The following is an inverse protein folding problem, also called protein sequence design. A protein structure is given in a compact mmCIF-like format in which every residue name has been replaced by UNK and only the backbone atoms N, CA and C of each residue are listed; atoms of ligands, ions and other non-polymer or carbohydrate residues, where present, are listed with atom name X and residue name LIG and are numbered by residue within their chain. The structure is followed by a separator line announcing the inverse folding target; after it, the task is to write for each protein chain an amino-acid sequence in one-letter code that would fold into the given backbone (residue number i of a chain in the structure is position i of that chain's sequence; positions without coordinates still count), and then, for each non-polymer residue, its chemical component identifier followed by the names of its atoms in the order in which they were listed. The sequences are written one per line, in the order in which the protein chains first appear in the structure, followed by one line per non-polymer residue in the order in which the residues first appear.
data_IF_904405171339
#
_entry.id   IF_904405171339
#
_cell.length_a   1.000
_cell.length_b   1.000
_cell.length_c   1.000
_cell.angle_alpha   90.00
_cell.angle_beta   90.00
_cell.angle_gamma   90.00
#
_symmetry.space_group_name_H-M   'P 1'
#
loop_
_entity.id
_entity.type
_entity.pdbx_description
1 polymer ?
2 non-polymer ?
#
# COMPACT_ATOMS: atom_id res chain seq x y z
N UNK A 11 -27.58 18.59 -11.25
CA UNK A 11 -26.34 17.76 -11.20
C UNK A 11 -26.61 16.56 -10.30
N UNK A 12 -26.10 15.38 -10.66
CA UNK A 12 -26.35 14.13 -9.92
C UNK A 12 -25.66 14.16 -8.56
N UNK A 13 -24.61 14.97 -8.38
CA UNK A 13 -23.73 14.99 -7.17
C UNK A 13 -23.72 16.38 -6.54
N UNK A 14 -23.78 16.43 -5.21
CA UNK A 14 -23.53 17.67 -4.41
C UNK A 14 -22.27 17.48 -3.55
N UNK A 15 -21.16 18.13 -3.91
CA UNK A 15 -19.93 18.28 -3.09
C UNK A 15 -20.31 18.80 -1.70
N UNK A 16 -19.90 18.09 -0.64
CA UNK A 16 -20.16 18.48 0.78
C UNK A 16 -18.84 18.67 1.55
N UNK A 17 -17.74 18.03 1.13
CA UNK A 17 -16.46 18.09 1.86
C UNK A 17 -15.30 17.70 0.93
N UNK A 18 -14.09 18.13 1.30
CA UNK A 18 -12.84 17.83 0.56
C UNK A 18 -12.03 16.90 1.45
N UNK A 19 -11.86 15.67 0.98
CA UNK A 19 -11.20 14.57 1.76
C UNK A 19 -9.76 15.02 2.01
N UNK A 20 -9.12 15.55 0.97
CA UNK A 20 -7.79 16.18 1.05
C UNK A 20 -6.98 15.84 -0.18
N UNK A 21 -5.88 15.11 0.01
CA UNK A 21 -4.88 14.77 -1.04
C UNK A 21 -4.51 16.06 -1.79
N UNK A 22 -5.21 16.39 -2.87
CA UNK A 22 -4.88 17.54 -3.74
C UNK A 22 -3.61 17.30 -4.55
N UNK A 23 -3.07 16.07 -4.54
CA UNK A 23 -1.75 15.69 -5.13
C UNK A 23 -1.89 15.60 -6.66
N UNK A 24 -2.62 14.61 -7.15
CA UNK A 24 -3.00 14.47 -8.59
C UNK A 24 -4.15 15.43 -8.87
N UNK A 25 -5.09 15.57 -7.91
CA UNK A 25 -6.22 16.52 -7.97
C UNK A 25 -6.97 16.62 -6.66
N UNK A 26 -8.00 17.46 -6.61
CA UNK A 26 -8.91 17.64 -5.44
C UNK A 26 -9.95 16.51 -5.42
N UNK A 27 -10.04 15.80 -4.28
CA UNK A 27 -11.01 14.70 -4.06
C UNK A 27 -12.10 15.23 -3.12
N UNK A 28 -13.36 15.07 -3.50
CA UNK A 28 -14.51 15.54 -2.70
C UNK A 28 -15.34 14.36 -2.23
N UNK A 29 -15.92 14.49 -1.04
CA UNK A 29 -17.04 13.65 -0.58
C UNK A 29 -18.34 14.33 -0.99
N UNK A 30 -19.19 13.62 -1.73
CA UNK A 30 -20.44 14.15 -2.28
C UNK A 30 -21.64 13.30 -1.86
N UNK A 31 -22.80 13.67 -2.38
CA UNK A 31 -24.06 12.92 -2.24
C UNK A 31 -24.51 12.45 -3.63
N UNK A 32 -24.66 11.14 -3.80
CA UNK A 32 -25.32 10.51 -4.98
C UNK A 32 -26.84 10.76 -4.88
N UNK A 33 -27.30 11.87 -5.46
CA UNK A 33 -28.72 12.31 -5.39
C UNK A 33 -29.62 11.30 -6.11
N UNK A 34 -29.13 10.72 -7.20
CA UNK A 34 -29.93 9.80 -8.04
C UNK A 34 -30.02 8.42 -7.39
N UNK A 35 -29.17 8.12 -6.41
CA UNK A 35 -29.13 6.78 -5.75
C UNK A 35 -29.18 6.90 -4.23
N UNK A 36 -30.16 7.62 -3.71
CA UNK A 36 -30.54 7.52 -2.29
C UNK A 36 -29.61 8.28 -1.36
N UNK A 37 -28.91 9.29 -1.88
CA UNK A 37 -28.04 10.18 -1.10
C UNK A 37 -26.91 9.43 -0.41
N UNK A 38 -26.45 8.32 -0.96
CA UNK A 38 -25.29 7.58 -0.41
C UNK A 38 -24.09 8.50 -0.59
N UNK A 39 -23.13 8.49 0.35
CA UNK A 39 -21.81 9.17 0.21
C UNK A 39 -21.03 8.49 -0.92
N UNK A 40 -20.44 9.32 -1.78
CA UNK A 40 -19.44 8.91 -2.81
C UNK A 40 -18.17 9.75 -2.64
N UNK A 41 -17.03 9.26 -3.14
CA UNK A 41 -15.78 10.02 -3.31
C UNK A 41 -15.64 10.39 -4.79
N UNK A 42 -15.53 11.70 -5.09
CA UNK A 42 -15.29 12.26 -6.46
C UNK A 42 -13.84 12.74 -6.59
N UNK A 43 -13.23 12.47 -7.74
CA UNK A 43 -11.91 13.01 -8.12
C UNK A 43 -12.06 13.55 -9.53
N UNK A 44 -12.21 14.86 -9.63
CA UNK A 44 -12.25 15.57 -10.93
C UNK A 44 -10.81 15.61 -11.46
N UNK A 45 -10.60 15.12 -12.69
CA UNK A 45 -9.32 15.23 -13.46
C UNK A 45 -9.67 15.64 -14.90
N UNK A 55 -3.87 14.45 -24.81
CA UNK A 55 -3.55 13.31 -23.93
C UNK A 55 -4.34 12.03 -24.28
N UNK A 56 -3.70 10.85 -24.24
CA UNK A 56 -4.38 9.53 -24.35
C UNK A 56 -3.90 8.53 -23.27
N UNK A 57 -2.80 8.80 -22.55
CA UNK A 57 -2.22 7.86 -21.54
C UNK A 57 -3.10 7.81 -20.29
N UNK A 58 -3.84 8.89 -20.03
CA UNK A 58 -4.85 8.97 -18.95
C UNK A 58 -6.11 8.21 -19.38
N UNK A 59 -6.49 8.27 -20.67
CA UNK A 59 -7.71 7.58 -21.20
C UNK A 59 -7.51 6.08 -21.04
N UNK A 60 -6.29 5.60 -21.24
CA UNK A 60 -5.94 4.16 -21.04
C UNK A 60 -5.94 3.86 -19.54
N UNK A 61 -5.51 4.80 -18.68
CA UNK A 61 -5.51 4.61 -17.21
C UNK A 61 -6.96 4.33 -16.76
N UNK A 62 -7.96 4.99 -17.34
CA UNK A 62 -9.37 4.89 -16.83
C UNK A 62 -10.03 3.65 -17.41
N UNK A 63 -9.70 3.30 -18.64
CA UNK A 63 -10.13 2.05 -19.31
C UNK A 63 -9.73 0.84 -18.46
N UNK A 64 -8.53 0.89 -17.88
CA UNK A 64 -8.02 -0.17 -17.00
C UNK A 64 -8.89 -0.21 -15.74
N UNK A 65 -9.20 0.94 -15.15
CA UNK A 65 -10.03 1.00 -13.91
C UNK A 65 -11.43 0.43 -14.19
N UNK A 66 -12.06 0.87 -15.27
CA UNK A 66 -13.40 0.41 -15.70
C UNK A 66 -13.35 -1.11 -15.90
N UNK A 67 -12.26 -1.60 -16.49
CA UNK A 67 -12.02 -3.04 -16.75
C UNK A 67 -11.96 -3.80 -15.44
N UNK A 68 -11.22 -3.30 -14.46
CA UNK A 68 -11.02 -3.98 -13.16
C UNK A 68 -12.32 -3.95 -12.35
N UNK A 69 -13.16 -2.95 -12.60
CA UNK A 69 -14.47 -2.87 -11.92
C UNK A 69 -15.34 -4.05 -12.36
N UNK A 70 -15.18 -4.53 -13.61
CA UNK A 70 -15.99 -5.64 -14.19
C UNK A 70 -15.88 -6.89 -13.29
N UNK A 71 -14.71 -7.16 -12.69
CA UNK A 71 -14.48 -8.33 -11.84
C UNK A 71 -14.97 -8.08 -10.42
N UNK A 72 -15.36 -6.84 -10.12
CA UNK A 72 -15.80 -6.42 -8.77
C UNK A 72 -15.14 -7.28 -7.69
N UNK A 73 -13.83 -7.12 -7.49
CA UNK A 73 -13.11 -7.78 -6.38
C UNK A 73 -13.58 -7.10 -5.11
N UNK A 74 -13.90 -7.88 -4.06
CA UNK A 74 -14.36 -7.32 -2.79
C UNK A 74 -13.31 -6.46 -2.06
N UNK A 75 -12.03 -6.63 -2.41
CA UNK A 75 -10.91 -6.00 -1.66
C UNK A 75 -10.33 -4.83 -2.46
N UNK A 76 -11.04 -4.33 -3.47
CA UNK A 76 -10.75 -3.00 -4.05
C UNK A 76 -12.01 -2.17 -3.97
N UNK A 77 -11.83 -0.87 -3.73
CA UNK A 77 -12.93 0.12 -3.70
C UNK A 77 -13.68 0.04 -5.04
N UNK A 78 -15.00 0.19 -5.01
CA UNK A 78 -15.89 0.13 -6.19
C UNK A 78 -15.87 1.46 -6.93
N UNK A 79 -15.76 1.40 -8.25
CA UNK A 79 -15.89 2.57 -9.15
C UNK A 79 -17.32 2.58 -9.72
N UNK A 80 -18.11 3.58 -9.33
CA UNK A 80 -19.56 3.67 -9.61
C UNK A 80 -19.82 4.26 -10.98
N UNK A 81 -19.08 5.28 -11.38
CA UNK A 81 -19.30 5.94 -12.70
C UNK A 81 -18.04 6.70 -13.13
N UNK A 82 -17.99 7.02 -14.42
CA UNK A 82 -17.04 7.99 -15.03
C UNK A 82 -17.87 9.00 -15.84
N UNK A 83 -18.17 10.15 -15.26
CA UNK A 83 -18.80 11.28 -15.99
C UNK A 83 -17.79 11.90 -16.94
N UNK A 84 -18.23 12.18 -18.17
CA UNK A 84 -17.45 12.87 -19.22
C UNK A 84 -18.08 14.23 -19.52
N UNK A 94 -13.28 15.91 -16.29
CA UNK A 94 -13.76 14.49 -16.20
C UNK A 94 -13.68 14.02 -14.74
N UNK A 95 -14.79 13.50 -14.21
CA UNK A 95 -14.90 13.14 -12.77
C UNK A 95 -15.01 11.62 -12.67
N UNK A 96 -14.35 11.06 -11.65
CA UNK A 96 -14.42 9.63 -11.26
C UNK A 96 -15.24 9.49 -9.99
N UNK A 97 -16.15 8.53 -9.97
CA UNK A 97 -17.10 8.36 -8.84
C UNK A 97 -16.83 7.01 -8.16
N UNK A 98 -16.35 7.04 -6.92
CA UNK A 98 -16.09 5.84 -6.12
C UNK A 98 -17.10 5.81 -4.98
N UNK A 99 -17.37 4.62 -4.47
CA UNK A 99 -17.94 4.50 -3.14
C UNK A 99 -17.03 5.26 -2.17
N UNK A 100 -17.63 5.80 -1.11
CA UNK A 100 -16.95 6.45 0.02
C UNK A 100 -16.86 5.46 1.16
N UNK A 101 -15.69 5.34 1.78
CA UNK A 101 -15.47 4.62 3.06
C UNK A 101 -15.02 5.67 4.07
N UNK A 102 -15.64 5.70 5.24
CA UNK A 102 -15.47 6.80 6.22
C UNK A 102 -14.07 6.70 6.81
N UNK A 103 -13.45 5.51 6.72
CA UNK A 103 -12.30 5.16 7.59
C UNK A 103 -11.14 4.62 6.75
N UNK A 104 -9.91 4.87 7.22
CA UNK A 104 -8.67 4.30 6.63
C UNK A 104 -7.94 3.51 7.72
N UNK A 105 -6.82 2.90 7.36
CA UNK A 105 -6.01 2.11 8.32
C UNK A 105 -5.45 2.99 9.42
N UNK A 106 -4.93 4.18 9.10
CA UNK A 106 -4.28 5.04 10.12
C UNK A 106 -5.33 5.34 11.18
N UNK A 107 -6.56 5.66 10.79
CA UNK A 107 -7.59 6.06 11.77
C UNK A 107 -7.98 4.84 12.59
N UNK A 108 -7.98 3.67 11.97
CA UNK A 108 -8.32 2.41 12.67
C UNK A 108 -7.25 2.18 13.74
N UNK A 109 -5.99 2.40 13.37
CA UNK A 109 -4.82 2.23 14.27
C UNK A 109 -4.83 3.30 15.38
N UNK A 110 -5.22 4.52 15.05
CA UNK A 110 -5.33 5.65 16.02
C UNK A 110 -6.27 5.20 17.14
N UNK A 111 -7.45 4.71 16.75
CA UNK A 111 -8.63 4.53 17.62
C UNK A 111 -8.73 3.09 18.10
N UNK A 112 -7.77 2.23 17.76
CA UNK A 112 -7.81 0.82 18.24
C UNK A 112 -7.45 0.86 19.71
N UNK A 113 -8.27 0.26 20.59
CA UNK A 113 -7.98 0.23 22.03
C UNK A 113 -6.70 -0.53 22.36
N UNK A 114 -5.79 0.09 23.11
CA UNK A 114 -4.64 -0.58 23.77
C UNK A 114 -5.15 -1.85 24.48
N UNK A 115 -4.50 -3.04 24.40
CA UNK A 115 -3.11 -3.22 23.96
C UNK A 115 -2.85 -3.08 22.45
N UNK A 116 -3.93 -3.03 21.65
CA UNK A 116 -3.88 -2.76 20.20
C UNK A 116 -4.69 -3.75 19.40
N UNK A 117 -4.17 -4.20 18.25
CA UNK A 117 -4.94 -5.03 17.27
C UNK A 117 -4.77 -6.50 17.63
N UNK A 118 -5.87 -7.24 17.84
CA UNK A 118 -5.79 -8.67 18.10
C UNK A 118 -5.07 -9.31 16.92
N UNK A 119 -4.18 -10.23 17.22
CA UNK A 119 -3.34 -10.87 16.19
C UNK A 119 -4.24 -11.52 15.13
N UNK A 120 -5.38 -12.08 15.49
CA UNK A 120 -6.28 -12.72 14.50
C UNK A 120 -6.81 -11.65 13.55
N UNK A 121 -7.13 -10.45 14.04
CA UNK A 121 -7.57 -9.31 13.20
C UNK A 121 -6.46 -8.91 12.23
N UNK A 122 -5.20 -8.95 12.68
CA UNK A 122 -4.02 -8.60 11.84
C UNK A 122 -3.97 -9.60 10.68
N UNK A 123 -4.06 -10.89 10.99
CA UNK A 123 -4.01 -12.00 10.01
C UNK A 123 -5.07 -11.73 8.94
N UNK A 124 -6.29 -11.38 9.32
CA UNK A 124 -7.39 -11.35 8.33
C UNK A 124 -7.21 -10.10 7.48
N UNK A 125 -6.91 -8.99 8.13
CA UNK A 125 -6.82 -7.69 7.42
C UNK A 125 -5.72 -7.83 6.36
N UNK A 126 -4.59 -8.41 6.75
CA UNK A 126 -3.48 -8.78 5.84
C UNK A 126 -4.01 -9.67 4.72
N UNK A 127 -4.68 -10.78 5.04
CA UNK A 127 -5.21 -11.72 4.02
C UNK A 127 -6.03 -10.95 3.00
N UNK A 128 -6.90 -10.08 3.45
CA UNK A 128 -7.73 -9.26 2.52
C UNK A 128 -6.83 -8.40 1.62
N UNK A 129 -5.77 -7.83 2.20
CA UNK A 129 -4.78 -6.95 1.52
C UNK A 129 -4.06 -7.69 0.38
N UNK A 130 -3.48 -8.85 0.66
CA UNK A 130 -2.75 -9.61 -0.36
C UNK A 130 -3.71 -10.08 -1.45
N UNK A 131 -4.97 -10.31 -1.10
CA UNK A 131 -5.96 -10.82 -2.08
C UNK A 131 -6.21 -9.73 -3.11
N UNK A 132 -6.41 -8.50 -2.63
CA UNK A 132 -6.52 -7.29 -3.46
C UNK A 132 -5.27 -7.08 -4.29
N UNK A 133 -4.09 -7.28 -3.68
CA UNK A 133 -2.80 -7.00 -4.34
C UNK A 133 -2.57 -8.03 -5.43
N UNK A 134 -2.87 -9.29 -5.12
CA UNK A 134 -2.71 -10.40 -6.09
C UNK A 134 -3.62 -10.13 -7.30
N UNK A 135 -4.88 -9.78 -7.03
CA UNK A 135 -5.84 -9.40 -8.09
C UNK A 135 -5.18 -8.37 -9.01
N UNK A 136 -4.62 -7.31 -8.44
CA UNK A 136 -4.01 -6.21 -9.21
C UNK A 136 -2.79 -6.72 -9.97
N UNK A 137 -1.92 -7.47 -9.28
CA UNK A 137 -0.67 -7.99 -9.87
C UNK A 137 -1.02 -8.90 -11.03
N UNK A 138 -2.02 -9.76 -10.84
CA UNK A 138 -2.47 -10.76 -11.85
C UNK A 138 -2.77 -10.04 -13.17
N UNK A 139 -3.43 -8.89 -13.10
CA UNK A 139 -3.80 -8.01 -14.24
C UNK A 139 -2.70 -6.96 -14.52
N UNK A 140 -1.49 -7.22 -14.02
CA UNK A 140 -0.27 -6.40 -14.30
C UNK A 140 -0.59 -4.92 -14.04
N UNK A 141 -1.10 -4.63 -12.84
CA UNK A 141 -1.24 -3.25 -12.28
C UNK A 141 -0.46 -3.18 -10.97
N UNK A 142 0.33 -2.12 -10.83
CA UNK A 142 1.12 -1.81 -9.61
C UNK A 142 0.42 -0.64 -8.93
N UNK A 143 0.15 -0.74 -7.63
CA UNK A 143 -0.31 0.42 -6.84
C UNK A 143 0.71 1.56 -6.94
N UNK A 144 1.98 1.28 -6.61
CA UNK A 144 3.12 2.22 -6.68
C UNK A 144 3.16 3.16 -5.46
N UNK A 145 2.05 3.35 -4.73
CA UNK A 145 2.01 4.24 -3.55
C UNK A 145 1.11 3.63 -2.46
N UNK A 146 1.31 2.36 -2.15
CA UNK A 146 0.51 1.64 -1.15
C UNK A 146 0.88 2.13 0.24
N UNK A 147 0.05 2.98 0.84
CA UNK A 147 0.24 3.43 2.24
C UNK A 147 -1.05 3.18 3.00
N UNK A 148 -1.01 3.21 4.35
CA UNK A 148 -2.24 3.10 5.16
C UNK A 148 -3.32 4.15 4.90
N UNK A 149 -3.01 5.22 4.20
CA UNK A 149 -3.94 6.35 3.99
C UNK A 149 -4.82 6.06 2.78
N UNK A 150 -4.35 5.21 1.85
CA UNK A 150 -5.18 4.74 0.70
C UNK A 150 -5.52 3.25 0.87
N UNK A 151 -5.54 2.78 2.11
CA UNK A 151 -6.16 1.49 2.47
C UNK A 151 -7.42 1.77 3.29
N UNK A 152 -8.59 1.37 2.78
CA UNK A 152 -9.90 1.73 3.38
C UNK A 152 -10.45 0.55 4.18
N UNK A 153 -11.06 0.85 5.32
CA UNK A 153 -11.69 -0.17 6.20
C UNK A 153 -13.17 0.14 6.28
N UNK A 154 -13.97 -0.69 5.64
CA UNK A 154 -15.43 -0.50 5.54
C UNK A 154 -15.98 -0.80 6.93
N UNK A 155 -17.17 -0.29 7.24
CA UNK A 155 -17.89 -0.48 8.52
C UNK A 155 -18.01 -1.96 8.87
N UNK A 156 -17.99 -2.84 7.86
CA UNK A 156 -18.06 -4.32 7.98
C UNK A 156 -16.67 -4.90 8.28
N UNK A 157 -15.66 -4.04 8.46
CA UNK A 157 -14.25 -4.44 8.73
C UNK A 157 -13.57 -5.05 7.51
N UNK A 158 -14.07 -4.76 6.31
CA UNK A 158 -13.47 -5.23 5.04
C UNK A 158 -12.38 -4.26 4.61
N UNK A 159 -11.29 -4.80 4.05
CA UNK A 159 -10.17 -4.00 3.48
C UNK A 159 -10.43 -3.73 2.01
N UNK A 160 -10.30 -2.47 1.62
CA UNK A 160 -10.47 -1.99 0.22
C UNK A 160 -9.28 -1.12 -0.13
N UNK A 161 -8.72 -1.34 -1.32
CA UNK A 161 -7.59 -0.58 -1.87
C UNK A 161 -8.10 0.60 -2.69
N UNK A 162 -7.37 1.72 -2.65
CA UNK A 162 -7.73 2.98 -3.31
C UNK A 162 -6.47 3.76 -3.74
N UNK A 163 -6.67 4.74 -4.63
CA UNK A 163 -5.70 5.76 -5.11
C UNK A 163 -4.54 5.07 -5.84
N UNK A 164 -4.91 4.36 -6.92
CA UNK A 164 -4.00 3.62 -7.82
C UNK A 164 -4.49 3.76 -9.27
N UNK A 165 -3.61 3.56 -10.25
CA UNK A 165 -3.94 3.48 -11.69
C UNK A 165 -3.95 4.84 -12.39
N UNK A 166 -3.73 5.93 -11.63
CA UNK A 166 -3.73 7.32 -12.15
C UNK A 166 -2.37 7.98 -11.86
N UNK A 167 -1.80 8.65 -12.86
CA UNK A 167 -0.47 9.29 -12.78
C UNK A 167 -0.63 10.79 -12.48
N UNK A 181 5.36 12.81 -1.05
CA UNK A 181 5.35 13.41 0.31
C UNK A 181 5.88 12.35 1.28
N UNK A 182 5.16 11.25 1.46
CA UNK A 182 5.56 10.14 2.36
C UNK A 182 6.34 9.11 1.55
N UNK A 183 7.59 8.89 1.93
CA UNK A 183 8.51 7.89 1.34
C UNK A 183 8.66 6.72 2.30
N UNK A 184 7.88 6.65 3.38
CA UNK A 184 8.12 5.68 4.47
C UNK A 184 7.79 4.25 4.05
N UNK A 185 7.07 4.06 2.94
CA UNK A 185 6.62 2.71 2.48
C UNK A 185 7.21 2.39 1.10
N UNK A 186 8.20 3.15 0.67
CA UNK A 186 8.70 3.00 -0.70
C UNK A 186 9.78 1.92 -0.70
N UNK A 187 9.75 1.07 -1.73
CA UNK A 187 10.77 0.05 -1.98
C UNK A 187 12.11 0.73 -2.26
N UNK A 188 13.24 0.10 -1.84
CA UNK A 188 14.58 0.55 -2.21
C UNK A 188 14.79 0.83 -3.71
N UNK A 189 14.32 -0.04 -4.59
CA UNK A 189 14.40 0.17 -6.06
C UNK A 189 13.72 1.49 -6.45
N UNK A 190 12.57 1.82 -5.88
CA UNK A 190 11.89 3.10 -6.26
C UNK A 190 12.81 4.24 -5.81
N UNK A 191 13.33 4.17 -4.58
CA UNK A 191 14.18 5.22 -3.98
C UNK A 191 15.44 5.42 -4.82
N UNK A 192 16.04 4.31 -5.26
CA UNK A 192 17.25 4.24 -6.10
C UNK A 192 16.92 4.51 -7.57
N UNK A 193 15.63 4.61 -7.94
CA UNK A 193 15.21 4.83 -9.34
C UNK A 193 15.80 3.73 -10.23
N UNK A 194 15.64 2.46 -9.85
CA UNK A 194 16.23 1.27 -10.53
C UNK A 194 15.13 0.49 -11.27
N UNK A 195 14.02 0.18 -10.58
CA UNK A 195 12.88 -0.64 -11.09
C UNK A 195 11.61 -0.19 -10.39
N UNK A 196 10.46 -0.33 -11.04
CA UNK A 196 9.17 0.16 -10.52
C UNK A 196 8.11 -0.92 -10.73
N UNK A 197 8.53 -2.18 -10.66
CA UNK A 197 7.69 -3.38 -10.89
C UNK A 197 6.87 -3.74 -9.63
N UNK A 198 6.05 -4.78 -9.74
CA UNK A 198 5.05 -5.25 -8.73
C UNK A 198 5.70 -5.60 -7.38
N UNK A 199 6.96 -6.11 -7.32
CA UNK A 199 7.62 -6.31 -6.02
C UNK A 199 7.62 -5.10 -5.08
N UNK A 200 7.52 -3.90 -5.62
CA UNK A 200 7.47 -2.61 -4.87
C UNK A 200 6.33 -2.66 -3.86
N UNK A 201 5.18 -3.20 -4.27
CA UNK A 201 3.92 -3.20 -3.48
C UNK A 201 4.06 -4.22 -2.34
N UNK A 202 4.94 -5.20 -2.44
CA UNK A 202 5.06 -6.18 -1.34
C UNK A 202 6.06 -5.67 -0.32
N UNK A 203 6.98 -4.82 -0.76
CA UNK A 203 7.83 -4.09 0.19
C UNK A 203 6.90 -3.25 1.06
N UNK A 204 6.00 -2.49 0.44
CA UNK A 204 5.05 -1.63 1.19
C UNK A 204 4.26 -2.49 2.17
N UNK A 205 3.80 -3.65 1.74
CA UNK A 205 3.00 -4.56 2.61
C UNK A 205 3.83 -4.96 3.84
N UNK A 206 5.10 -5.31 3.69
CA UNK A 206 5.96 -5.62 4.85
C UNK A 206 5.94 -4.47 5.86
N UNK A 207 6.19 -3.27 5.37
CA UNK A 207 6.17 -2.00 6.16
C UNK A 207 4.86 -1.87 6.93
N UNK A 208 3.74 -2.14 6.28
CA UNK A 208 2.37 -2.02 6.86
C UNK A 208 2.13 -3.14 7.88
N UNK A 209 2.49 -4.38 7.52
CA UNK A 209 2.45 -5.57 8.40
C UNK A 209 3.15 -5.25 9.72
N UNK A 210 4.35 -4.65 9.69
CA UNK A 210 5.09 -4.27 10.91
C UNK A 210 4.26 -3.26 11.71
N UNK A 211 3.71 -2.26 11.02
CA UNK A 211 2.95 -1.13 11.62
C UNK A 211 1.68 -1.65 12.32
N UNK A 212 1.24 -2.89 12.07
CA UNK A 212 -0.01 -3.40 12.68
C UNK A 212 0.25 -3.90 14.10
N UNK A 213 1.50 -4.23 14.41
CA UNK A 213 1.91 -4.60 15.79
C UNK A 213 2.33 -3.32 16.53
N UNK A 214 3.37 -2.66 16.01
CA UNK A 214 4.00 -1.46 16.62
C UNK A 214 2.99 -0.33 16.73
N UNK A 215 2.08 -0.24 15.76
CA UNK A 215 1.16 0.90 15.56
C UNK A 215 1.97 2.18 15.35
N UNK A 216 3.24 2.05 14.97
CA UNK A 216 4.10 3.19 14.56
C UNK A 216 4.85 2.76 13.31
N UNK A 217 5.02 3.66 12.32
CA UNK A 217 5.81 3.33 11.13
C UNK A 217 7.19 2.82 11.55
N UNK A 218 7.74 1.94 10.72
CA UNK A 218 9.08 1.33 10.94
C UNK A 218 10.17 2.28 10.45
N UNK A 219 10.16 2.65 9.18
CA UNK A 219 11.21 3.47 8.53
C UNK A 219 10.64 4.88 8.26
N UNK A 220 11.10 5.90 8.99
CA UNK A 220 10.60 7.29 8.81
C UNK A 220 11.73 8.19 8.32
N UNK A 221 11.88 8.29 7.02
CA UNK A 221 12.93 9.06 6.34
C UNK A 221 12.37 10.35 5.81
N UNK A 222 13.15 11.41 5.94
CA UNK A 222 12.83 12.79 5.52
C UNK A 222 13.08 12.93 4.02
N UNK A 223 13.75 11.95 3.42
CA UNK A 223 14.19 12.00 2.00
C UNK A 223 14.43 10.58 1.53
N UNK A 224 14.76 10.41 0.26
CA UNK A 224 15.01 9.08 -0.39
C UNK A 224 16.27 8.42 0.18
N UNK A 225 17.35 9.18 0.36
CA UNK A 225 18.64 8.62 0.86
C UNK A 225 18.49 8.34 2.36
N UNK A 226 17.86 9.26 3.09
CA UNK A 226 17.60 9.04 4.53
C UNK A 226 16.77 7.77 4.67
N UNK A 227 15.74 7.63 3.81
CA UNK A 227 14.81 6.47 3.84
C UNK A 227 15.66 5.21 3.66
N UNK A 228 16.51 5.24 2.65
CA UNK A 228 17.43 4.13 2.34
C UNK A 228 18.32 3.83 3.55
N UNK A 229 18.86 4.88 4.18
CA UNK A 229 19.64 4.78 5.44
C UNK A 229 18.89 3.96 6.46
N UNK A 230 17.66 4.39 6.78
CA UNK A 230 16.80 3.77 7.83
C UNK A 230 16.60 2.28 7.53
N UNK A 231 16.37 1.93 6.28
CA UNK A 231 16.05 0.53 5.89
C UNK A 231 17.25 -0.34 6.21
N UNK A 232 18.42 0.09 5.76
CA UNK A 232 19.66 -0.72 5.82
C UNK A 232 20.17 -0.79 7.26
N UNK A 233 19.77 0.14 8.13
CA UNK A 233 20.05 0.06 9.59
C UNK A 233 19.44 -1.23 10.17
N UNK A 234 18.34 -1.70 9.61
CA UNK A 234 17.51 -2.77 10.22
C UNK A 234 17.81 -4.09 9.50
N UNK A 235 17.58 -4.11 8.17
CA UNK A 235 17.67 -5.34 7.33
C UNK A 235 19.13 -5.62 6.98
N UNK A 236 20.02 -4.65 7.16
CA UNK A 236 21.46 -4.82 6.95
C UNK A 236 21.87 -4.54 5.51
N UNK A 237 23.17 -4.47 5.27
CA UNK A 237 23.76 -4.18 3.94
C UNK A 237 23.61 -5.43 3.06
N UNK A 238 22.99 -5.33 1.87
CA UNK A 238 22.90 -6.47 0.96
C UNK A 238 24.26 -6.71 0.31
N UNK A 239 24.43 -7.87 -0.32
CA UNK A 239 25.64 -8.17 -1.10
C UNK A 239 25.68 -7.31 -2.35
N UNK A 240 26.86 -7.17 -2.94
CA UNK A 240 27.03 -6.33 -4.17
C UNK A 240 26.19 -6.91 -5.32
N UNK A 241 25.96 -8.22 -5.39
CA UNK A 241 25.17 -8.80 -6.53
C UNK A 241 23.72 -8.31 -6.47
N UNK A 242 23.23 -8.00 -5.26
CA UNK A 242 21.83 -7.57 -5.00
C UNK A 242 21.64 -6.07 -5.24
N UNK A 243 22.73 -5.32 -5.34
CA UNK A 243 22.68 -3.86 -5.59
C UNK A 243 22.54 -3.61 -7.09
N UNK A 244 21.49 -2.91 -7.53
CA UNK A 244 21.22 -2.80 -8.96
C UNK A 244 22.39 -2.08 -9.62
N UNK A 245 22.67 -2.44 -10.86
CA UNK A 245 23.75 -1.79 -11.64
C UNK A 245 23.15 -0.54 -12.29
N UNK A 246 23.98 0.42 -12.66
CA UNK A 246 23.58 1.62 -13.46
C UNK A 246 22.59 2.44 -12.65
N UNK A 247 23.04 2.90 -11.48
CA UNK A 247 22.23 3.64 -10.49
C UNK A 247 23.16 4.66 -9.83
N UNK A 248 22.64 5.84 -9.48
CA UNK A 248 23.36 6.97 -8.86
C UNK A 248 24.06 6.55 -7.56
N UNK A 249 23.31 5.96 -6.63
CA UNK A 249 23.77 5.70 -5.24
C UNK A 249 24.49 4.35 -5.14
N UNK A 250 25.79 4.34 -4.77
CA UNK A 250 26.53 3.10 -4.61
C UNK A 250 26.26 2.48 -3.24
N UNK A 251 26.45 1.16 -3.14
CA UNK A 251 26.35 0.39 -1.88
C UNK A 251 27.32 0.98 -0.85
N UNK A 252 28.35 1.71 -1.30
CA UNK A 252 29.45 2.24 -0.44
C UNK A 252 29.09 3.59 0.19
N UNK A 253 27.86 4.08 0.01
CA UNK A 253 27.38 5.30 0.70
C UNK A 253 26.71 4.93 2.02
N UNK A 254 26.90 3.70 2.53
CA UNK A 254 26.20 3.15 3.72
C UNK A 254 27.20 2.30 4.54
N UNK A 255 27.41 2.58 5.85
CA UNK A 255 28.50 1.97 6.67
C UNK A 255 27.98 1.28 7.92
N UNK A 256 28.68 0.23 8.35
CA UNK A 256 28.51 -0.44 9.67
C UNK A 256 27.12 -1.07 9.80
N UNK A 257 26.39 -1.25 8.69
CA UNK A 257 25.00 -1.79 8.69
C UNK A 257 25.08 -3.33 8.74
N UNK A 258 24.69 -3.90 9.88
CA UNK A 258 24.76 -5.34 10.21
C UNK A 258 23.50 -6.06 9.73
N UNK A 259 22.44 -6.08 10.55
CA UNK A 259 21.23 -6.93 10.40
C UNK A 259 20.60 -7.14 11.79
N UNK A 260 19.90 -6.12 12.28
CA UNK A 260 19.24 -6.15 13.61
C UNK A 260 18.11 -7.18 13.58
N UNK A 261 18.01 -8.10 14.57
CA UNK A 261 16.87 -9.00 14.68
C UNK A 261 15.56 -8.20 14.70
N UNK A 262 14.55 -8.72 14.01
CA UNK A 262 13.28 -8.00 13.72
C UNK A 262 12.44 -7.88 14.99
N UNK A 263 12.49 -8.87 15.89
CA UNK A 263 11.66 -8.93 17.14
C UNK A 263 11.90 -7.66 17.96
N UNK A 264 13.06 -7.03 17.78
CA UNK A 264 13.45 -5.82 18.54
C UNK A 264 12.55 -4.67 18.11
N UNK A 265 12.20 -4.61 16.83
CA UNK A 265 11.39 -3.50 16.24
C UNK A 265 9.92 -3.88 16.27
N UNK A 266 9.61 -5.16 16.10
CA UNK A 266 8.20 -5.69 16.13
C UNK A 266 8.13 -6.78 17.20
N UNK A 267 7.46 -6.51 18.30
CA UNK A 267 7.35 -7.46 19.43
C UNK A 267 5.95 -8.04 19.40
N UNK A 268 5.80 -9.19 20.04
CA UNK A 268 4.58 -10.02 19.99
C UNK A 268 4.30 -10.37 18.52
N UNK A 269 5.37 -10.62 17.73
CA UNK A 269 5.29 -11.19 16.35
C UNK A 269 5.61 -12.68 16.44
N UNK A 270 4.86 -13.48 15.65
CA UNK A 270 4.96 -14.96 15.50
C UNK A 270 6.26 -15.29 14.75
N UNK A 271 6.69 -16.54 14.86
CA UNK A 271 7.79 -17.09 14.03
C UNK A 271 7.36 -17.04 12.56
N UNK A 272 6.13 -17.47 12.27
CA UNK A 272 5.61 -17.56 10.88
C UNK A 272 5.47 -16.14 10.34
N UNK A 273 4.95 -15.22 11.15
CA UNK A 273 4.88 -13.80 10.76
C UNK A 273 6.25 -13.26 10.46
N UNK A 274 7.25 -13.59 11.29
CA UNK A 274 8.65 -13.15 11.11
C UNK A 274 9.13 -13.63 9.74
N UNK A 275 8.89 -14.89 9.41
CA UNK A 275 9.34 -15.54 8.17
C UNK A 275 8.79 -14.73 7.00
N UNK A 276 7.49 -14.48 7.05
CA UNK A 276 6.75 -13.75 6.00
C UNK A 276 7.23 -12.30 5.90
N UNK A 277 7.49 -11.66 7.05
CA UNK A 277 7.90 -10.24 7.05
C UNK A 277 9.24 -10.10 6.34
N UNK A 278 10.12 -11.07 6.53
CA UNK A 278 11.49 -11.04 5.97
C UNK A 278 11.42 -11.22 4.46
N UNK A 279 10.64 -12.19 3.99
CA UNK A 279 10.52 -12.48 2.54
C UNK A 279 9.93 -11.27 1.81
N UNK A 280 9.07 -10.49 2.47
CA UNK A 280 8.52 -9.21 1.96
C UNK A 280 9.56 -8.10 1.93
N UNK A 281 10.36 -8.02 3.00
CA UNK A 281 11.37 -6.93 3.14
C UNK A 281 12.72 -7.41 2.63
N UNK A 282 12.74 -8.22 1.58
CA UNK A 282 13.98 -8.64 0.87
C UNK A 282 14.43 -7.44 0.03
N UNK A 283 15.71 -7.14 0.03
CA UNK A 283 16.27 -5.96 -0.67
C UNK A 283 16.10 -6.12 -2.18
N UNK A 284 16.46 -7.30 -2.69
CA UNK A 284 16.41 -7.67 -4.13
C UNK A 284 14.96 -7.93 -4.50
N UNK A 285 14.36 -7.14 -5.44
CA UNK A 285 12.98 -7.33 -5.85
C UNK A 285 12.72 -8.76 -6.34
N UNK A 286 13.70 -9.39 -6.98
CA UNK A 286 13.59 -10.75 -7.58
C UNK A 286 13.46 -11.81 -6.47
N UNK A 287 14.25 -11.70 -5.39
CA UNK A 287 14.26 -12.70 -4.29
C UNK A 287 13.05 -12.44 -3.37
N UNK A 288 12.38 -11.30 -3.55
CA UNK A 288 11.21 -10.88 -2.72
C UNK A 288 10.01 -11.75 -3.07
N UNK A 289 9.19 -12.06 -2.07
CA UNK A 289 8.00 -12.93 -2.25
C UNK A 289 6.94 -12.23 -3.11
N UNK A 290 6.08 -12.99 -3.76
CA UNK A 290 4.94 -12.47 -4.56
C UNK A 290 3.67 -12.50 -3.72
N UNK A 291 2.65 -11.73 -4.10
CA UNK A 291 1.33 -11.75 -3.41
C UNK A 291 0.72 -13.16 -3.48
N UNK A 292 0.73 -13.80 -4.66
CA UNK A 292 0.14 -15.13 -4.88
C UNK A 292 0.82 -16.13 -3.94
N UNK A 293 2.14 -16.06 -3.92
CA UNK A 293 3.00 -17.01 -3.20
C UNK A 293 2.77 -16.81 -1.71
N UNK A 294 2.59 -15.55 -1.31
CA UNK A 294 2.42 -15.15 0.11
C UNK A 294 1.05 -15.58 0.63
N UNK A 295 0.02 -15.53 -0.20
CA UNK A 295 -1.34 -15.96 0.20
C UNK A 295 -1.33 -17.43 0.65
N UNK A 296 -0.29 -18.20 0.31
CA UNK A 296 -0.17 -19.64 0.66
C UNK A 296 0.73 -19.86 1.87
N UNK A 297 1.37 -18.80 2.41
CA UNK A 297 2.40 -18.90 3.47
C UNK A 297 1.78 -19.57 4.69
N UNK A 298 2.55 -20.44 5.40
CA UNK A 298 2.04 -21.11 6.61
C UNK A 298 1.41 -20.19 7.67
N UNK A 299 1.81 -18.93 7.74
CA UNK A 299 1.22 -17.91 8.65
C UNK A 299 -0.31 -17.91 8.51
N UNK A 300 -0.85 -18.10 7.30
CA UNK A 300 -2.32 -18.14 7.04
C UNK A 300 -2.82 -19.59 6.97
N UNK A 301 -3.19 -20.18 8.11
CA UNK A 301 -3.71 -21.57 8.19
C UNK A 301 -4.47 -21.74 9.50
X LIG B 1 -12.26 7.59 2.28
X LIG B 1 -11.17 7.55 0.25
X LIG B 1 -10.16 7.78 3.47
X LIG B 1 -11.30 8.54 2.81
X LIG B 1 -11.94 9.51 3.77
X LIG B 1 -12.26 7.22 0.98
X LIG B 1 -11.24 7.17 -1.03
X LIG B 1 -13.39 6.20 -0.75
X LIG B 1 -8.99 8.06 -1.88
X LIG B 1 -7.63 8.37 0.11
X LIG B 1 -9.12 9.49 -1.32
X LIG B 1 -9.18 8.14 -6.40
X LIG B 1 -11.57 9.20 5.23
X LIG B 1 -10.74 6.80 -3.19
X LIG B 1 -12.01 6.26 -2.95
X LIG B 1 -8.00 7.35 -0.95
X LIG B 1 -7.85 9.69 -0.54
X LIG B 1 -9.96 6.90 -4.41
X LIG B 1 -10.65 9.23 -4.75
X LIG B 1 -10.06 9.32 5.44
X LIG B 1 -9.28 8.73 4.28
X LIG B 1 -12.32 6.50 -1.59
X LIG B 1 -9.69 10.75 5.63
X LIG B 1 -13.35 6.56 0.53
X LIG B 1 -10.28 7.37 -2.01
X LIG B 1 -9.91 8.02 -5.15
X LIG B 1 -9.30 5.93 -4.77
#
# INVERSE_FOLDING_TARGET
MEKDGLCRADQQYECVAEIGEGAYGKVFKARDLKNGGRFVALKRVRVQTGEEGMPLSTIREVAVLRHLETFEHPNVVRLFDVCTVSRTDRETKLTLVFEHVDQDLTTYLDKVPEPGVPTETIKDMMFQLLRGLDFLHSHRVVHRDLKPQNILVTSSGQIKLADFGLARIYSFQMALTSVVVTLWYRAPEVLLQSSYATPVDLWSVGCIFAEMFRRKPLFRGSSDVDQLGKILDVIGLPGEEDWPRDVALPRQAFHSKSAQPIEKFVTDIDELGKDLLLKCLTFNPAKRISAYSALSHPYFQ
NJ6 N1 N3 C4 C5 C6 C7 C8 C10 C13 C15 C17 C20 C1 C11 C12 C14 C16 C18 C19 C2 C3 C9 N2 N4 N5 N6 O1
#
